data_IF_810517230932
#
_entry.id   IF_810517230932
#
_cell.length_a   1.000
_cell.length_b   1.000
_cell.length_c   1.000
_cell.angle_alpha   90.00
_cell.angle_beta   90.00
_cell.angle_gamma   90.00
#
_symmetry.space_group_name_H-M   'P 1'
#
loop_
_entity.id
_entity.type
_entity.pdbx_description
1 polymer ?
#
# COMPACT_ATOMS: atom_id res chain seq x y z
N UNK A 1 22.05 -52.33 -42.29
CA UNK A 1 22.05 -50.72 -42.13
C UNK A 1 21.20 -49.51 -41.42
N UNK A 2 21.17 -49.37 -40.18
CA UNK A 2 21.12 -48.71 -38.82
C UNK A 2 21.83 -47.60 -39.08
N UNK A 3 21.34 -46.39 -39.24
CA UNK A 3 21.83 -45.21 -39.07
C UNK A 3 20.86 -44.21 -37.55
N UNK A 4 21.43 -43.96 -36.53
CA UNK A 4 20.82 -43.62 -35.55
C UNK A 4 20.49 -41.94 -35.62
N UNK A 5 19.90 -41.14 -35.09
CA UNK A 5 19.99 -40.02 -35.12
C UNK A 5 20.55 -38.99 -34.11
N UNK A 6 21.62 -38.78 -34.24
CA UNK A 6 22.46 -37.72 -33.09
C UNK A 6 21.59 -36.47 -32.44
N UNK A 7 21.13 -36.55 -31.14
CA UNK A 7 21.03 -35.36 -31.27
C UNK A 7 21.79 -35.30 -29.26
N UNK A 8 22.71 -34.54 -29.84
CA UNK A 8 23.60 -32.72 -29.16
C UNK A 8 23.04 -32.21 -29.60
N UNK A 9 22.54 -31.46 -28.60
CA UNK A 9 21.72 -30.08 -28.78
C UNK A 9 21.40 -29.47 -27.14
N UNK A 10 22.67 -29.62 -26.18
CA UNK A 10 21.93 -28.04 -25.74
C UNK A 10 21.37 -28.50 -24.01
N UNK A 11 22.01 -29.27 -23.05
CA UNK A 11 21.40 -29.19 -21.50
C UNK A 11 22.12 -27.53 -21.36
N UNK A 12 21.00 -26.32 -21.63
CA UNK A 12 21.31 -25.22 -20.64
C UNK A 12 19.95 -24.33 -20.62
N UNK A 13 19.14 -24.57 -19.87
CA UNK A 13 18.11 -23.87 -19.54
C UNK A 13 17.45 -24.79 -18.39
N UNK A 14 17.77 -24.44 -17.22
CA UNK A 14 17.43 -25.02 -15.16
C UNK A 14 18.51 -23.89 -14.82
N UNK A 15 18.51 -22.90 -14.76
CA UNK A 15 18.84 -21.63 -13.92
C UNK A 15 17.44 -20.71 -13.44
N UNK A 16 16.58 -21.92 -13.10
CA UNK A 16 15.62 -21.29 -11.93
C UNK A 16 16.18 -20.80 -10.89
N UNK A 17 15.93 -19.21 -11.08
CA UNK A 17 15.98 -18.36 -10.15
C UNK A 17 15.06 -18.54 -9.06
N UNK A 18 14.83 -19.37 -8.24
CA UNK A 18 14.42 -19.70 -7.04
C UNK A 18 14.63 -18.96 -5.99
N UNK A 19 14.19 -17.71 -6.15
CA UNK A 19 13.73 -17.07 -5.09
C UNK A 19 12.59 -17.42 -4.69
N UNK A 20 12.09 -17.34 -3.37
CA UNK A 20 10.44 -17.19 -2.92
C UNK A 20 9.43 -16.59 -3.51
N UNK A 21 8.39 -17.17 -3.97
CA UNK A 21 7.29 -16.89 -4.48
C UNK A 21 6.79 -16.55 -3.39
N UNK A 22 6.78 -15.14 -3.60
CA UNK A 22 5.76 -14.57 -2.12
C UNK A 22 4.18 -14.20 -3.51
N UNK A 23 3.28 -15.32 -3.16
CA UNK A 23 2.36 -15.31 -3.79
C UNK A 23 1.61 -13.80 -2.85
N UNK A 24 1.54 -12.94 -3.91
CA UNK A 24 0.79 -11.70 -3.21
C UNK A 24 -0.84 -11.90 -2.70
N UNK A 25 -1.17 -12.16 -3.18
CA UNK A 25 -2.89 -12.94 -3.12
C UNK A 25 -3.18 -13.30 -1.33
N UNK A 26 -1.82 -13.77 -0.62
CA UNK A 26 -2.10 -14.18 0.70
C UNK A 26 -2.33 -13.53 2.09
N UNK A 27 -1.57 -11.95 1.71
CA UNK A 27 -1.62 -10.72 2.51
C UNK A 27 -2.85 -10.42 2.23
N UNK A 28 -3.15 -10.00 3.59
CA UNK A 28 -4.92 -8.72 3.45
C UNK A 28 -4.31 -7.59 2.49
N UNK A 29 -3.19 -7.19 2.66
CA UNK A 29 -2.61 -5.88 2.19
C UNK A 29 -2.00 -5.90 0.98
N UNK A 30 -2.10 -6.66 -0.21
CA UNK A 30 -1.28 -6.43 -0.86
C UNK A 30 -0.44 -5.09 -1.53
N UNK A 31 -1.27 -4.86 -1.97
CA UNK A 31 -1.38 -2.97 -2.53
C UNK A 31 -1.25 -1.52 -1.29
N UNK A 32 -0.22 -0.86 -1.74
CA UNK A 32 -1.13 0.40 -0.96
C UNK A 32 -2.18 1.03 -1.64
N UNK A 33 -2.72 0.95 -2.55
CA UNK A 33 -4.31 1.51 -3.47
C UNK A 33 -5.11 0.38 -2.80
N UNK A 34 -5.99 0.72 -1.78
CA UNK A 34 -7.37 -0.10 -1.32
C UNK A 34 -9.00 0.69 -2.16
N UNK A 35 -9.35 -0.09 -2.32
CA UNK A 35 -10.54 0.56 -2.72
C UNK A 35 -11.99 0.75 -1.64
N UNK A 36 -11.69 -0.09 -0.55
CA UNK A 36 -12.25 -0.37 0.65
C UNK A 36 -13.83 -0.66 1.16
N UNK A 37 -13.98 -1.66 -0.35
CA UNK A 37 -15.06 -2.90 -0.10
C UNK A 37 -15.26 -3.34 0.83
N UNK A 38 -15.11 -3.93 1.96
CA UNK A 38 -14.93 -4.44 2.45
C UNK A 38 -14.41 -3.77 4.27
N UNK A 39 -16.01 -3.70 5.77
CA UNK A 39 -15.22 -3.25 6.60
C UNK A 39 -14.20 -3.74 7.44
N UNK A 40 -13.41 -3.93 7.67
CA UNK A 40 -11.91 -4.01 8.77
C UNK A 40 -12.43 -4.68 10.07
N UNK A 41 -12.09 -6.02 9.79
CA UNK A 41 -12.70 -6.90 11.05
C UNK A 41 -11.79 -7.21 12.23
N UNK A 42 -10.78 -5.95 12.87
CA UNK A 42 -9.79 -6.19 13.79
C UNK A 42 -10.20 -5.31 15.03
N UNK A 43 -9.88 -6.15 15.98
CA UNK A 43 -10.06 -4.73 17.50
C UNK A 43 -8.73 -3.87 17.36
N UNK A 44 -9.47 -2.51 17.62
CA UNK A 44 -7.99 -1.27 17.29
C UNK A 44 -8.52 -0.94 19.24
N UNK A 45 -7.63 -0.35 19.37
CA UNK A 45 -7.47 0.36 20.98
C UNK A 45 -8.39 2.02 20.68
N UNK A 46 -8.88 1.94 21.60
CA UNK A 46 -9.59 3.55 22.01
C UNK A 46 -8.57 4.87 21.46
N UNK A 47 -7.37 4.88 21.72
CA UNK A 47 -6.26 5.68 21.71
C UNK A 47 -5.50 5.24 19.98
N UNK A 48 -5.57 4.24 19.38
CA UNK A 48 -5.41 3.87 18.56
C UNK A 48 -6.38 4.43 17.30
N UNK A 49 -7.43 4.30 17.62
CA UNK A 49 -9.21 4.82 16.82
C UNK A 49 -8.84 6.29 16.62
N UNK A 50 -8.57 6.84 17.72
CA UNK A 50 -8.46 8.49 18.05
C UNK A 50 -7.14 9.36 17.12
N UNK A 51 -6.36 8.23 16.98
CA UNK A 51 -4.87 8.98 16.37
C UNK A 51 -4.89 8.68 14.74
N UNK A 52 -5.45 7.35 14.55
CA UNK A 52 -6.07 6.69 12.82
C UNK A 52 -7.08 8.44 12.07
N UNK A 53 -7.95 8.63 13.73
CA UNK A 53 -9.22 9.38 12.58
C UNK A 53 -8.44 10.93 12.27
N UNK A 54 -7.56 11.26 13.46
CA UNK A 54 -7.06 12.43 13.98
C UNK A 54 -6.20 12.77 12.24
N UNK A 55 -4.95 11.73 12.10
CA UNK A 55 -3.98 11.26 10.85
C UNK A 55 -4.63 11.90 9.34
N UNK A 56 -5.96 10.84 9.77
CA UNK A 56 -6.71 10.87 8.19
C UNK A 56 -7.31 12.57 8.01
N UNK A 57 -7.80 12.72 8.94
CA UNK A 57 -8.49 14.31 8.71
C UNK A 57 -7.62 15.56 8.68
N UNK A 58 -6.81 15.21 9.18
CA UNK A 58 -5.28 16.48 8.51
C UNK A 58 -4.59 16.41 7.31
N UNK A 59 -4.37 14.88 6.83
CA UNK A 59 -4.26 14.73 5.12
C UNK A 59 -5.39 15.46 4.23
N UNK A 60 -6.89 15.17 5.07
CA UNK A 60 -8.06 15.55 4.17
C UNK A 60 -8.00 17.18 4.69
N UNK A 61 -7.91 17.06 5.38
CA UNK A 61 -8.01 18.90 5.57
C UNK A 61 -6.89 19.63 4.71
N UNK A 62 -5.37 19.16 4.46
CA UNK A 62 -4.49 19.82 3.64
C UNK A 62 -4.96 19.66 1.77
N UNK A 63 -5.33 18.55 2.03
CA UNK A 63 -6.01 18.59 0.80
C UNK A 63 -6.84 19.71 0.07
N UNK A 64 -7.57 19.50 0.88
CA UNK A 64 -9.11 20.81 0.93
C UNK A 64 -8.75 22.17 1.26
N UNK A 65 -7.31 22.58 1.79
CA UNK A 65 -6.46 23.82 1.40
C UNK A 65 -6.18 23.78 0.95
N UNK A 66 -5.75 22.97 0.10
CA UNK A 66 -4.57 23.10 -1.51
C UNK A 66 -5.82 23.40 -2.50
N UNK A 67 -6.82 22.32 -2.33
CA UNK A 67 -8.02 22.87 -3.71
C UNK A 67 -8.67 24.49 -2.95
N UNK A 68 -8.75 24.53 -2.28
CA UNK A 68 -9.60 25.91 -1.80
C UNK A 68 -8.42 27.38 -2.66
N UNK A 69 -7.39 26.68 -2.29
CA UNK A 69 -5.94 27.88 -2.62
C UNK A 69 -5.88 27.69 -3.97
N UNK A 70 -6.80 26.44 -5.30
CA UNK A 70 -6.50 26.66 -6.43
C UNK A 70 -5.12 26.55 -7.14
N UNK A 71 -3.55 25.70 -5.99
CA UNK A 71 -2.71 25.33 -5.96
C UNK A 71 -2.49 24.89 -7.32
N UNK A 72 -1.36 25.30 -8.01
CA UNK A 72 -0.98 24.22 -9.69
C UNK A 72 -0.35 23.11 -9.04
N UNK A 73 -0.57 21.73 -9.72
CA UNK A 73 -0.17 20.55 -10.24
C UNK A 73 0.72 20.38 -9.06
N UNK A 74 2.39 20.94 -9.48
CA UNK A 74 3.42 20.67 -8.62
C UNK A 74 3.70 20.87 -7.14
N UNK A 75 2.69 22.26 -7.33
CA UNK A 75 2.61 22.67 -5.37
C UNK A 75 1.61 21.99 -4.70
N UNK A 76 0.76 21.12 -5.16
CA UNK A 76 -0.12 20.21 -4.83
C UNK A 76 0.20 19.16 -4.12
N UNK A 77 1.16 18.10 -5.18
CA UNK A 77 1.71 16.85 -5.18
C UNK A 77 2.48 17.09 -4.28
N UNK A 78 3.39 18.45 -3.73
CA UNK A 78 4.94 18.44 -2.67
C UNK A 78 4.05 18.89 -1.46
N UNK A 79 2.70 19.65 -1.41
CA UNK A 79 1.88 19.66 -0.07
C UNK A 79 0.95 18.09 0.39
N UNK A 80 0.85 17.53 -0.85
CA UNK A 80 0.54 16.23 -0.42
C UNK A 80 1.37 15.25 0.02
N UNK A 81 2.50 15.74 -0.79
CA UNK A 81 3.49 14.68 -0.31
C UNK A 81 3.61 14.87 1.49
N UNK A 82 4.08 15.88 1.42
CA UNK A 82 4.58 16.30 2.96
C UNK A 82 3.69 16.05 4.23
N UNK A 83 2.21 16.14 4.01
CA UNK A 83 1.09 15.81 4.28
C UNK A 83 1.16 14.18 4.96
N UNK A 84 1.15 13.29 3.92
CA UNK A 84 1.08 12.19 3.58
C UNK A 84 2.47 11.42 4.54
N UNK A 85 3.41 12.00 3.98
CA UNK A 85 4.80 12.06 4.68
C UNK A 85 5.07 11.66 6.64
N UNK A 86 4.03 12.40 6.78
CA UNK A 86 4.05 13.39 8.19
C UNK A 86 2.89 12.41 8.67
N UNK A 87 1.72 12.19 8.64
CA UNK A 87 1.05 11.52 9.03
C UNK A 87 0.42 10.15 8.70
N UNK A 88 0.36 9.65 7.35
CA UNK A 88 0.37 8.86 7.00
C UNK A 88 0.81 8.14 5.82
N UNK A 89 2.29 7.66 6.05
CA UNK A 89 3.34 7.20 5.19
C UNK A 89 2.72 6.04 4.53
N UNK A 90 2.57 5.96 3.23
CA UNK A 90 2.45 4.83 2.09
C UNK A 90 3.26 4.43 1.41
N UNK A 91 4.58 3.74 2.00
CA UNK A 91 5.83 3.97 1.48
C UNK A 91 5.76 2.62 0.32
N UNK A 92 6.20 2.48 -0.55
CA UNK A 92 6.37 1.76 -1.38
C UNK A 92 6.94 0.41 -1.09
N UNK A 93 6.66 -0.53 -1.56
CA UNK A 93 7.44 -2.28 -1.60
C UNK A 93 8.82 -2.34 -2.41
N UNK A 94 9.44 -2.10 -1.23
CA UNK A 94 11.10 -1.87 -1.52
C UNK A 94 11.98 -3.27 -0.50
N UNK A 95 13.16 -3.36 -1.58
CA UNK A 95 13.66 -4.65 -0.45
C UNK A 95 14.09 -3.97 0.75
N UNK A 96 14.42 -2.76 1.07
CA UNK A 96 14.60 -1.89 2.16
C UNK A 96 13.77 -1.66 3.11
N UNK A 97 12.31 -1.64 2.90
CA UNK A 97 11.07 -1.60 3.92
C UNK A 97 10.34 -2.43 4.34
N UNK A 98 10.64 -2.71 5.87
CA UNK A 98 10.45 -4.12 6.68
C UNK A 98 9.05 -4.39 5.98
N UNK A 99 7.90 -5.39 5.84
CA UNK A 99 7.12 -6.15 5.96
C UNK A 99 6.61 -5.79 6.07
N UNK A 100 6.45 -6.20 7.54
CA UNK A 100 5.59 -5.28 8.78
C UNK A 100 4.92 -4.32 8.88
N UNK A 101 6.11 -2.80 8.39
CA UNK A 101 5.77 -1.77 8.38
C UNK A 101 4.76 -1.37 7.39
N UNK A 102 5.19 -2.04 6.46
CA UNK A 102 3.97 -2.11 5.17
C UNK A 102 2.85 -2.03 5.40
N UNK A 103 2.80 -3.24 6.04
CA UNK A 103 1.23 -4.19 6.62
C UNK A 103 0.53 -3.00 7.53
N UNK A 104 1.53 -2.60 8.51
CA UNK A 104 1.06 -1.62 9.43
C UNK A 104 0.30 -0.18 8.82
N UNK A 105 1.17 0.74 7.78
CA UNK A 105 0.75 1.76 7.26
C UNK A 105 -0.22 1.36 6.55
N UNK A 106 -0.73 0.19 5.60
CA UNK A 106 -1.66 -0.05 4.83
C UNK A 106 -3.24 -0.26 5.97
N UNK A 107 -2.69 -0.85 7.26
CA UNK A 107 -3.72 -1.24 8.42
C UNK A 107 -4.32 -0.15 8.92
N UNK A 108 -3.61 1.22 9.14
CA UNK A 108 -4.05 2.23 9.49
C UNK A 108 -4.52 3.16 8.16
N UNK A 109 -4.45 3.24 6.81
CA UNK A 109 -4.91 3.87 5.86
C UNK A 109 -6.39 3.27 6.37
N UNK A 110 -6.64 1.88 5.66
CA UNK A 110 -7.74 1.04 5.44
C UNK A 110 -8.82 1.03 6.86
N UNK A 111 -8.15 1.14 8.22
CA UNK A 111 -9.06 1.21 9.30
C UNK A 111 -9.88 2.81 9.83
N UNK A 112 -8.39 3.81 9.03
CA UNK A 112 -9.06 5.28 9.73
C UNK A 112 -10.01 6.09 8.23
N UNK A 113 -10.21 5.19 7.49
CA UNK A 113 -11.19 5.42 6.29
C UNK A 113 -12.47 4.83 6.92
N UNK A 114 -12.90 3.82 7.53
CA UNK A 114 -14.00 3.46 7.71
C UNK A 114 -14.04 4.22 8.89
N UNK A 115 -13.60 4.82 10.12
CA UNK A 115 -13.61 5.53 11.28
C UNK A 115 -14.01 6.85 10.63
N UNK A 116 -13.58 7.67 9.59
CA UNK A 116 -14.13 9.09 8.98
C UNK A 116 -15.62 8.86 8.64
N UNK A 117 -15.74 7.45 7.64
CA UNK A 117 -17.28 7.18 7.51
C UNK A 117 -18.03 7.68 8.28
N UNK A 118 -18.16 6.65 9.78
CA UNK A 118 -18.74 6.70 10.67
C UNK A 118 -18.82 8.88 11.24
N UNK A 119 -18.32 9.27 11.04
CA UNK A 119 -18.49 11.23 11.31
C UNK A 119 -19.24 11.82 10.43
N UNK A 120 -18.42 11.33 8.51
CA UNK A 120 -19.66 11.93 7.48
C UNK A 120 -20.16 11.15 6.83
N UNK A 121 -20.90 10.67 7.18
CA UNK A 121 -22.00 9.45 6.40
C UNK A 121 -23.49 10.73 6.90
N UNK A 122 -22.96 11.79 7.61
CA UNK A 122 -24.84 12.32 7.56
C UNK A 122 -24.91 13.08 6.76
#
# INVERSE_FOLDING_TARGET
MFTQPNRKSRLLASRGLGGPRFDINDEPYPTRLNFYKDPPQMEISIDEFEQFALDRMQVLSALQTAQMRNLPQPQLDKVMGDALQKYMPLSPRSASTPQKQLMDERRKDHISHFILRLAYSR
#
